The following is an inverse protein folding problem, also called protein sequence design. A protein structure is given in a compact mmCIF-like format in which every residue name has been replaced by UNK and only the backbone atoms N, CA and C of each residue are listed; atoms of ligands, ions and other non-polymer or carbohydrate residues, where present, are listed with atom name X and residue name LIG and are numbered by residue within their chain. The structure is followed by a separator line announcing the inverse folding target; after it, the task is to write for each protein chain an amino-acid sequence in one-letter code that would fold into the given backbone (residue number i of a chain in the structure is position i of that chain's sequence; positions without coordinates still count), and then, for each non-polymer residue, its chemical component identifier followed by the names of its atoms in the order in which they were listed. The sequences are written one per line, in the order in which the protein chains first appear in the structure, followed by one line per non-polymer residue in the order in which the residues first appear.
data_IF_249925984678
#
_entry.id   IF_249925984678
#
_cell.length_a   1.000
_cell.length_b   1.000
_cell.length_c   1.000
_cell.angle_alpha   90.00
_cell.angle_beta   90.00
_cell.angle_gamma   90.00
#
_symmetry.space_group_name_H-M   'P 1'
#
loop_
_entity.id
_entity.type
_entity.pdbx_description
1 polymer ?
#
# COMPACT_ATOMS: atom_id res chain seq x y z
N UNK A 1 3.43 12.07 25.69
CA UNK A 1 3.26 11.07 26.05
C UNK A 1 3.68 10.09 24.69
N UNK A 2 2.76 10.17 24.43
CA UNK A 2 2.05 9.20 22.92
C UNK A 2 3.38 9.22 22.52
N UNK A 3 3.91 10.25 21.96
CA UNK A 3 4.97 10.24 21.12
C UNK A 3 6.03 9.34 21.66
N UNK A 4 6.70 9.58 22.82
CA UNK A 4 7.63 8.73 22.92
C UNK A 4 6.93 7.49 23.31
N UNK A 5 6.42 7.00 23.66
CA UNK A 5 5.56 5.65 23.11
C UNK A 5 5.96 5.09 22.10
N UNK A 6 5.40 5.36 21.27
CA UNK A 6 5.16 5.28 19.74
C UNK A 6 7.05 5.15 19.38
N UNK A 7 7.62 5.87 19.70
CA UNK A 7 9.31 5.85 19.23
C UNK A 7 9.74 5.10 20.12
N UNK A 8 9.49 4.45 21.66
CA UNK A 8 10.05 3.15 22.22
C UNK A 8 9.47 2.02 21.38
N UNK A 9 7.97 1.94 20.77
CA UNK A 9 7.33 0.71 19.89
C UNK A 9 8.50 0.64 18.90
N UNK A 10 8.30 1.44 17.83
CA UNK A 10 9.12 1.55 16.37
C UNK A 10 10.60 1.11 16.69
N UNK A 11 11.46 1.75 17.86
CA UNK A 11 12.78 1.47 18.00
C UNK A 11 12.71 0.07 18.68
N UNK A 12 11.50 -0.89 19.69
CA UNK A 12 11.40 -1.60 19.66
C UNK A 12 11.36 -2.84 18.54
N UNK A 13 10.28 -2.52 17.85
CA UNK A 13 10.05 -3.33 16.55
C UNK A 13 11.01 -3.49 15.49
N UNK A 14 11.88 -2.55 15.41
CA UNK A 14 12.77 -2.29 13.84
C UNK A 14 14.09 -3.27 14.90
N UNK A 15 14.33 -3.49 15.95
CA UNK A 15 15.08 -4.18 16.11
C UNK A 15 14.79 -5.57 16.90
N UNK A 16 13.25 -6.11 16.33
CA UNK A 16 12.62 -7.57 16.74
C UNK A 16 12.39 -7.55 15.03
N UNK A 17 11.78 -6.90 14.35
CA UNK A 17 11.78 -7.24 13.10
C UNK A 17 12.79 -7.57 11.86
N UNK A 18 13.44 -8.50 11.69
CA UNK A 18 14.86 -8.54 10.65
C UNK A 18 14.29 -7.51 9.19
N UNK A 19 14.64 -7.85 7.83
CA UNK A 19 14.52 -6.44 6.95
C UNK A 19 13.48 -8.19 6.09
N UNK A 20 12.71 -7.04 5.43
CA UNK A 20 11.88 -8.09 4.76
C UNK A 20 12.61 -9.69 3.94
N UNK A 21 13.37 -9.26 3.27
CA UNK A 21 14.67 -9.95 2.93
C UNK A 21 14.94 -11.43 3.57
N UNK A 22 15.45 -10.87 4.57
CA UNK A 22 15.82 -11.69 5.83
C UNK A 22 14.81 -12.61 6.15
N UNK A 23 13.62 -12.14 6.52
CA UNK A 23 12.66 -12.60 6.84
C UNK A 23 12.01 -13.50 5.95
N UNK A 24 12.09 -13.34 4.65
CA UNK A 24 11.87 -14.62 3.35
C UNK A 24 12.73 -15.58 3.33
N UNK A 25 14.06 -15.31 3.85
CA UNK A 25 15.71 -16.01 3.59
C UNK A 25 15.29 -17.40 5.03
N UNK A 26 14.94 -16.80 6.02
CA UNK A 26 14.50 -17.24 7.45
C UNK A 26 12.81 -18.29 6.88
N UNK A 27 12.12 -18.09 6.52
CA UNK A 27 10.63 -18.19 5.89
C UNK A 27 11.03 -19.43 4.93
N UNK A 28 12.24 -19.65 3.72
CA UNK A 28 12.89 -20.41 3.12
C UNK A 28 12.98 -21.51 3.61
N UNK A 29 13.82 -20.97 4.35
CA UNK A 29 14.96 -22.32 5.38
C UNK A 29 14.40 -23.19 6.22
N UNK A 30 13.32 -22.49 7.22
CA UNK A 30 12.53 -23.31 8.23
C UNK A 30 11.23 -23.75 7.35
N UNK A 31 10.47 -23.74 6.35
CA UNK A 31 9.52 -24.21 5.43
C UNK A 31 10.33 -25.15 4.56
N UNK A 32 12.04 -25.07 4.61
CA UNK A 32 12.46 -26.64 4.02
C UNK A 32 12.75 -27.35 4.78
N UNK A 33 13.01 -26.92 6.20
CA UNK A 33 13.41 -27.96 7.00
C UNK A 33 11.72 -28.35 7.65
N UNK A 34 10.88 -27.99 7.76
CA UNK A 34 9.20 -28.37 7.85
C UNK A 34 9.38 -29.56 6.75
N UNK A 35 9.17 -28.92 5.48
CA UNK A 35 8.84 -29.99 4.38
C UNK A 35 9.55 -31.46 4.71
N UNK A 36 11.29 -31.14 5.17
CA UNK A 36 11.83 -32.25 5.06
C UNK A 36 11.43 -33.29 6.30
N UNK A 37 11.20 -32.59 7.53
CA UNK A 37 10.89 -33.57 8.19
C UNK A 37 9.20 -34.18 8.40
N UNK A 38 8.04 -33.53 7.45
CA UNK A 38 6.80 -34.03 7.51
C UNK A 38 6.47 -34.47 6.44
N UNK A 39 7.26 -34.47 5.48
CA UNK A 39 6.99 -35.17 3.94
C UNK A 39 7.59 -35.99 3.57
N UNK A 40 7.54 -37.10 2.68
CA UNK A 40 8.23 -38.31 2.23
C UNK A 40 9.40 -38.14 1.00
N UNK A 41 9.23 -36.41 0.73
CA UNK A 41 9.95 -35.97 -0.49
C UNK A 41 11.97 -35.92 0.32
N UNK A 42 12.85 -36.10 -0.62
CA UNK A 42 14.52 -35.93 -0.03
C UNK A 42 14.67 -34.59 -0.35
N UNK A 43 15.39 -34.40 0.29
CA UNK A 43 16.20 -32.24 -0.07
C UNK A 43 16.43 -31.86 -1.29
N UNK A 44 16.80 -33.01 -1.95
CA UNK A 44 17.05 -32.33 -3.73
C UNK A 44 16.05 -32.37 -4.27
N UNK A 45 14.47 -33.12 -3.95
CA UNK A 45 13.54 -32.73 -4.83
C UNK A 45 12.84 -31.53 -3.89
N UNK A 46 12.96 -31.51 -2.80
CA UNK A 46 12.80 -30.05 -1.93
C UNK A 46 13.32 -29.08 -2.53
N UNK A 47 14.74 -29.14 -2.99
CA UNK A 47 15.13 -27.73 -3.86
C UNK A 47 14.46 -28.04 -4.68
N UNK A 48 14.09 -28.71 -5.60
CA UNK A 48 13.59 -28.83 -6.97
C UNK A 48 12.21 -28.25 -6.81
N UNK A 49 11.59 -28.16 -6.20
CA UNK A 49 9.85 -27.72 -5.72
C UNK A 49 10.10 -26.26 -5.70
N UNK A 50 11.40 -25.94 -4.99
CA UNK A 50 11.38 -24.72 -4.05
C UNK A 50 11.89 -23.69 -5.21
N UNK A 51 12.92 -24.12 -6.24
CA UNK A 51 12.92 -23.43 -7.64
C UNK A 51 12.01 -23.21 -8.40
N UNK A 52 11.33 -24.13 -9.09
CA UNK A 52 10.27 -24.24 -9.90
C UNK A 52 9.74 -23.48 -9.53
N UNK A 53 8.83 -23.25 -8.17
CA UNK A 53 7.86 -22.61 -7.25
C UNK A 53 8.37 -20.84 -7.21
N UNK A 54 9.63 -20.83 -7.40
CA UNK A 54 10.45 -19.35 -7.57
C UNK A 54 10.20 -19.01 -8.54
N UNK A 55 10.40 -19.75 -10.34
CA UNK A 55 10.36 -19.24 -11.79
C UNK A 55 8.88 -19.20 -11.76
N UNK A 56 8.10 -19.84 -11.17
CA UNK A 56 6.04 -20.11 -11.35
C UNK A 56 5.57 -18.55 -11.35
N UNK A 57 6.24 -17.96 -10.08
CA UNK A 57 6.10 -16.43 -9.41
C UNK A 57 6.90 -15.29 -10.26
N UNK A 58 7.82 -15.64 -11.62
CA UNK A 58 8.45 -14.59 -11.77
C UNK A 58 7.95 -13.55 -12.54
N UNK A 59 6.81 -14.22 -12.90
CA UNK A 59 5.82 -13.52 -14.21
C UNK A 59 4.61 -12.26 -13.05
N UNK A 60 4.94 -13.02 -12.32
CA UNK A 60 3.83 -11.94 -11.04
C UNK A 60 4.35 -11.08 -10.31
N UNK A 61 6.06 -11.06 -10.08
CA UNK A 61 7.17 -10.71 -8.96
C UNK A 61 6.80 -9.27 -10.43
N UNK A 62 7.33 -9.55 -11.62
CA UNK A 62 7.75 -8.64 -12.16
C UNK A 62 6.56 -7.86 -12.91
N UNK A 63 5.13 -8.47 -12.20
CA UNK A 63 4.18 -7.14 -12.83
C UNK A 63 4.06 -6.47 -11.52
N UNK A 64 4.22 -6.93 -10.86
CA UNK A 64 4.30 -6.32 -9.48
C UNK A 64 5.68 -5.24 -8.88
N UNK A 65 6.32 -5.34 -9.78
CA UNK A 65 7.71 -4.33 -9.74
C UNK A 65 7.61 -3.21 -10.64
N UNK A 66 6.45 -3.62 -11.80
CA UNK A 66 6.36 -2.75 -12.50
C UNK A 66 5.06 -1.68 -12.29
N UNK A 67 4.30 -2.01 -11.33
CA UNK A 67 2.96 -1.05 -10.92
C UNK A 67 3.76 -0.58 -9.84
N UNK A 68 4.84 -0.46 -9.50
CA UNK A 68 5.67 0.24 -8.54
C UNK A 68 6.39 0.85 -9.06
N UNK A 69 7.04 0.66 -10.18
CA UNK A 69 8.53 1.25 -10.92
C UNK A 69 7.39 2.37 -11.68
N UNK A 70 6.26 2.10 -12.36
CA UNK A 70 5.28 3.27 -13.19
C UNK A 70 4.64 3.91 -12.16
N UNK A 71 4.27 3.39 -11.44
CA UNK A 71 3.51 4.10 -10.17
C UNK A 71 4.38 5.45 -9.70
N UNK A 72 5.84 5.23 -9.45
CA UNK A 72 6.90 6.63 -9.52
C UNK A 72 7.18 7.27 -10.35
N UNK A 73 7.33 6.62 -11.65
CA UNK A 73 7.48 7.37 -12.27
C UNK A 73 6.66 7.98 -12.93
N UNK A 74 5.55 8.03 -12.65
CA UNK A 74 4.05 8.39 -13.27
C UNK A 74 3.93 9.74 -12.01
N UNK A 75 4.25 9.20 -10.76
CA UNK A 75 4.19 10.81 -9.84
C UNK A 75 5.41 11.24 -9.53
N UNK A 76 6.89 10.97 -10.54
CA UNK A 76 7.28 12.09 -10.34
C UNK A 76 7.64 12.91 -11.68
N UNK A 77 6.75 12.69 -12.92
CA UNK A 77 6.44 13.12 -13.86
C UNK A 77 6.10 14.95 -13.81
N UNK A 78 7.12 15.65 -14.90
CA UNK A 78 6.38 17.01 -14.61
C UNK A 78 5.23 17.17 -14.59
N UNK A 79 4.04 16.58 -15.65
CA UNK A 79 2.53 17.20 -15.23
C UNK A 79 1.89 17.10 -14.11
N UNK A 80 2.31 15.72 -13.32
CA UNK A 80 1.80 15.19 -11.78
C UNK A 80 2.48 15.75 -10.76
N UNK A 81 3.21 16.07 -10.75
CA UNK A 81 4.11 17.51 -10.13
C UNK A 81 3.90 18.52 -9.60
N UNK A 82 3.96 18.67 -11.09
CA UNK A 82 2.94 20.05 -11.00
C UNK A 82 1.17 20.32 -10.61
N UNK A 83 0.45 19.65 -10.83
CA UNK A 83 -0.73 19.09 -10.41
C UNK A 83 -0.62 18.88 -8.87
N UNK A 84 0.24 18.11 -8.03
CA UNK A 84 -0.04 17.99 -6.82
C UNK A 84 0.67 18.76 -6.12
N UNK A 85 1.44 19.68 -6.42
CA UNK A 85 1.82 21.42 -5.99
C UNK A 85 0.48 22.54 -6.23
N UNK A 86 0.02 22.52 -7.24
CA UNK A 86 -1.38 23.30 -7.37
C UNK A 86 -2.14 22.21 -6.39
N UNK A 87 -3.02 21.53 -5.95
CA UNK A 87 -3.76 21.23 -5.13
C UNK A 87 -3.24 21.44 -3.45
N UNK A 88 -1.78 21.41 -3.70
CA UNK A 88 -1.31 21.50 -1.80
C UNK A 88 -1.88 22.61 -1.46
N UNK A 89 -1.81 23.40 -2.18
CA UNK A 89 -2.35 24.71 -1.70
C UNK A 89 -3.59 25.46 -2.04
N UNK A 90 -5.03 24.70 -2.13
CA UNK A 90 -6.50 24.52 -2.30
C UNK A 90 -6.57 24.78 -0.97
N UNK A 91 -6.61 23.73 0.42
CA UNK A 91 -6.97 23.76 1.60
C UNK A 91 -7.05 25.07 2.29
N UNK A 92 -7.70 24.95 3.06
CA UNK A 92 -7.65 26.82 4.09
C UNK A 92 -7.52 26.20 4.97
N UNK A 93 -7.27 25.19 5.76
CA UNK A 93 -6.84 24.60 7.28
C UNK A 93 -6.90 23.13 7.40
N UNK A 94 -6.39 23.31 8.62
CA UNK A 94 -5.80 21.50 8.84
C UNK A 94 -6.95 20.49 8.08
N UNK A 95 -8.04 20.35 8.62
CA UNK A 95 -8.95 19.45 8.27
C UNK A 95 -9.87 19.35 6.93
N UNK A 96 -9.54 20.37 5.92
CA UNK A 96 -9.26 20.62 4.88
C UNK A 96 -8.74 20.09 3.84
N UNK A 97 -7.09 20.20 4.56
CA UNK A 97 -6.18 19.69 4.71
C UNK A 97 -6.00 17.90 4.45
N UNK A 98 -6.57 17.36 5.66
CA UNK A 98 -5.96 16.38 5.80
C UNK A 98 -7.37 15.66 5.36
N UNK A 99 -8.31 16.30 4.43
CA UNK A 99 -9.74 15.61 3.39
C UNK A 99 -9.15 15.64 2.35
N UNK A 100 -8.20 16.78 1.89
CA UNK A 100 -7.50 16.26 0.72
C UNK A 100 -6.38 15.49 0.42
N UNK A 101 -5.67 15.34 1.02
CA UNK A 101 -4.61 14.22 1.22
C UNK A 101 -5.17 12.76 1.33
N UNK A 102 -5.99 12.45 2.28
CA UNK A 102 -6.37 11.00 2.44
C UNK A 102 -7.60 11.04 1.04
N UNK A 103 -8.16 11.93 0.36
CA UNK A 103 -8.82 11.37 -0.59
C UNK A 103 -7.98 11.44 -1.49
N UNK A 104 -7.02 11.91 -2.05
CA UNK A 104 -6.03 12.26 -2.97
C UNK A 104 -5.22 10.94 -3.14
N UNK A 105 -4.65 10.60 -2.12
CA UNK A 105 -3.81 9.07 -1.52
C UNK A 105 -4.42 7.99 -1.90
N UNK A 106 -5.89 8.04 -1.55
CA UNK A 106 -6.74 7.01 -1.45
C UNK A 106 -7.37 6.58 -2.97
N UNK A 107 -7.56 7.77 -3.62
CA UNK A 107 -7.96 7.73 -5.00
C UNK A 107 -6.85 7.35 -5.97
N UNK A 108 -5.48 7.76 -5.48
CA UNK A 108 -4.16 7.03 -6.52
C UNK A 108 -4.29 5.67 -6.47
N UNK A 109 -4.23 5.45 -4.57
CA UNK A 109 -3.72 3.62 -4.91
C UNK A 109 -4.64 2.79 -5.37
N UNK A 110 -6.09 3.40 -5.07
CA UNK A 110 -7.11 2.55 -6.23
C UNK A 110 -6.80 2.43 -8.00
N UNK A 111 -6.30 3.72 -8.21
CA UNK A 111 -5.33 3.43 -9.16
C UNK A 111 -4.46 2.32 -9.85
N UNK A 112 -3.41 2.71 -8.82
CA UNK A 112 -2.26 1.96 -9.13
C UNK A 112 -1.75 1.87 -7.77
N UNK A 113 -1.52 0.97 -6.55
CA UNK A 113 -1.08 1.60 -4.91
C UNK A 113 0.88 2.29 -5.01
N UNK A 114 1.07 2.04 -5.75
CA UNK A 114 2.80 2.31 -6.18
C UNK A 114 2.58 4.17 -6.52
N UNK A 115 1.61 4.50 -7.14
CA UNK A 115 1.61 5.74 -7.48
C UNK A 115 1.04 6.37 -5.68
N UNK A 116 -0.20 5.45 -5.13
CA UNK A 116 -1.22 6.38 -4.33
C UNK A 116 0.38 6.13 -3.29
N UNK A 117 1.29 5.11 -2.74
CA UNK A 117 2.29 5.64 -1.89
C UNK A 117 2.72 6.78 -2.12
N UNK A 118 3.09 7.47 -3.69
CA UNK A 118 4.36 8.40 -3.12
C UNK A 118 3.51 10.10 -3.40
N UNK A 119 2.48 9.95 -3.81
CA UNK A 119 1.36 10.97 -4.59
C UNK A 119 1.13 11.33 -2.77
N UNK A 120 0.50 10.14 -1.87
CA UNK A 120 0.19 10.40 -0.61
C UNK A 120 1.64 11.30 0.38
N UNK A 121 2.63 10.42 0.14
CA UNK A 121 3.89 11.23 0.91
C UNK A 121 3.88 12.61 0.69
N UNK A 122 4.14 13.14 -1.21
CA UNK A 122 4.05 14.78 -1.58
C UNK A 122 3.12 15.24 -0.99
N UNK A 123 1.81 15.07 -1.09
CA UNK A 123 1.27 15.64 -0.79
C UNK A 123 0.43 16.11 0.35
N UNK A 124 1.15 14.92 1.40
CA UNK A 124 0.88 15.07 3.25
C UNK A 124 2.26 16.36 3.10
N UNK A 125 3.39 16.40 2.36
CA UNK A 125 4.64 17.05 2.63
C UNK A 125 3.85 18.38 2.29
N UNK A 126 3.60 19.18 0.69
CA UNK A 126 3.67 19.92 0.26
C UNK A 126 2.72 20.58 0.90
N UNK A 127 1.25 20.15 1.31
CA UNK A 127 0.06 20.67 1.85
C UNK A 127 0.67 21.38 3.62
N UNK A 128 1.34 20.06 4.46
CA UNK A 128 2.11 20.78 6.02
C UNK A 128 2.80 22.24 5.19
N UNK A 129 3.49 21.99 4.42
CA UNK A 129 4.55 23.32 4.44
C UNK A 129 3.82 24.64 3.86
N UNK A 130 2.56 24.29 2.70
CA UNK A 130 1.97 25.33 2.63
C UNK A 130 1.18 26.02 3.73
N UNK A 131 0.36 25.16 4.82
CA UNK A 131 -0.70 25.46 5.67
C UNK A 131 0.71 26.25 7.02
N UNK A 132 1.41 25.60 7.23
CA UNK A 132 2.18 25.94 7.96
C UNK A 132 2.79 27.30 7.87
N UNK A 133 3.30 27.53 5.97
CA UNK A 133 3.68 29.04 5.92
C UNK A 133 2.35 29.84 6.00
N UNK A 134 1.10 29.39 6.02
CA UNK A 134 -0.03 30.48 5.89
C UNK A 134 -0.71 31.04 7.18
N UNK A 135 -0.69 29.69 8.07
CA UNK A 135 -1.66 29.58 9.38
C UNK A 135 -0.61 29.32 10.83
N UNK A 136 1.44 29.27 10.19
CA UNK A 136 2.17 28.52 11.25
C UNK A 136 2.07 27.42 11.94
N UNK A 137 3.42 27.08 12.44
CA UNK A 137 3.19 25.95 12.43
C UNK A 137 2.59 25.26 13.73
N UNK A 138 2.13 25.89 14.52
CA UNK A 138 1.54 25.30 15.66
C UNK A 138 0.01 24.57 15.34
N UNK A 139 -0.26 25.07 14.24
CA UNK A 139 -1.87 25.02 13.63
C UNK A 139 -1.67 23.96 12.79
N UNK A 140 -0.66 23.25 12.52
CA UNK A 140 -0.39 21.96 11.79
C UNK A 140 0.17 20.98 12.50
N UNK A 141 -0.81 19.34 12.29
CA UNK A 141 -0.33 18.37 12.50
C UNK A 141 0.55 17.54 11.20
N UNK A 142 1.38 17.92 10.92
CA UNK A 142 1.98 16.93 10.08
C UNK A 142 2.13 15.25 10.32
N UNK A 143 2.16 15.16 11.62
CA UNK A 143 1.88 13.66 11.80
C UNK A 143 0.42 13.29 11.12
N UNK A 144 -0.68 13.76 11.54
CA UNK A 144 -2.19 13.88 10.71
C UNK A 144 -2.14 13.97 9.15
N UNK A 145 -1.54 14.83 8.53
CA UNK A 145 -1.29 14.99 7.76
C UNK A 145 -0.45 13.73 6.65
N UNK A 146 0.51 13.32 7.50
CA UNK A 146 1.17 11.73 7.29
C UNK A 146 0.24 10.54 7.11
N UNK A 147 -0.18 10.44 8.47
CA UNK A 147 -1.58 9.44 8.61
C UNK A 147 -2.41 9.54 7.06
N UNK A 148 -2.76 10.85 7.06
CA UNK A 148 -3.73 11.20 5.50
C UNK A 148 -3.40 10.73 4.54
N UNK A 149 -1.78 10.58 4.39
CA UNK A 149 -0.93 10.42 3.08
C UNK A 149 -1.26 8.68 2.98
N UNK A 150 -1.05 8.30 3.95
CA UNK A 150 -0.71 6.74 4.10
C UNK A 150 -1.95 6.10 4.09
N UNK A 151 -3.40 6.74 4.21
CA UNK A 151 -4.64 5.79 4.00
C UNK A 151 -4.42 5.08 2.31
N UNK A 152 -4.04 5.53 1.62
CA UNK A 152 -4.01 4.85 0.15
C UNK A 152 -3.54 3.49 0.81
N UNK A 153 -2.51 3.20 1.25
CA UNK A 153 -2.41 1.47 1.69
C UNK A 153 -3.29 0.50 2.77
N UNK A 154 -4.40 1.63 2.76
CA UNK A 154 -5.65 1.22 3.57
C UNK A 154 -6.87 0.43 2.45
N UNK A 155 -6.35 1.19 1.27
CA UNK A 155 -7.46 0.96 0.61
C UNK A 155 -7.44 0.35 -0.87
N UNK A 156 -5.97 0.41 -1.48
CA UNK A 156 -5.53 -0.12 -2.52
C UNK A 156 -5.93 -1.46 -3.14
N UNK A 157 -6.06 -1.74 -1.85
CA UNK A 157 -6.19 -3.78 -2.19
C UNK A 157 -8.00 -3.89 -3.06
N UNK A 158 -8.78 -2.83 -2.74
CA UNK A 158 -9.92 -2.78 -3.20
C UNK A 158 -9.95 -2.20 -4.62
N UNK A 159 -8.61 -1.69 -5.27
CA UNK A 159 -8.34 -1.15 -6.51
C UNK A 159 -7.83 -2.33 -7.54
N UNK A 160 -8.03 -1.44 -8.97
CA UNK A 160 -7.34 -1.77 -9.86
C UNK A 160 -6.12 -2.84 -10.30
N UNK A 161 -5.52 -1.94 -8.80
CA UNK A 161 -3.69 -2.93 -8.76
C UNK A 161 -3.29 -3.68 -7.70
N UNK A 162 -4.83 -4.15 -6.95
CA UNK A 162 -4.76 -4.96 -5.96
C UNK A 162 -4.31 -6.37 -6.29
N UNK A 163 -2.94 -6.47 -5.57
CA UNK A 163 -2.25 -7.74 -5.81
C UNK A 163 -3.31 -9.41 -6.03
N UNK A 164 -4.15 -9.42 -5.20
CA UNK A 164 -4.80 -10.16 -4.98
C UNK A 164 -5.77 -10.80 -5.89
N UNK A 165 -6.36 -9.91 -5.96
CA UNK A 165 -7.87 -9.92 -7.53
C UNK A 165 -6.81 -9.92 -8.91
N UNK A 166 -5.45 -9.11 -8.83
CA UNK A 166 -4.89 -9.64 -10.10
C UNK A 166 -4.72 -11.04 -10.35
N UNK A 167 -3.57 -11.71 -9.16
CA UNK A 167 -3.29 -13.21 -8.81
C UNK A 167 -4.21 -14.14 -9.12
N UNK A 168 -5.65 -13.64 -9.16
CA UNK A 168 -6.68 -14.73 -9.72
C UNK A 168 -7.39 -14.17 -10.99
N UNK A 169 -6.98 -12.90 -11.60
CA UNK A 169 -8.21 -12.70 -12.87
C UNK A 169 -7.76 -13.53 -13.98
N UNK A 170 -6.90 -13.72 -14.35
CA UNK A 170 -6.03 -14.53 -15.27
C UNK A 170 -5.67 -15.67 -15.32
N UNK A 171 -5.89 -17.15 -16.52
CA UNK A 171 -5.84 -18.12 -16.36
C UNK A 171 -3.97 -18.56 -15.94
N UNK A 172 -3.75 -19.35 -15.28
CA UNK A 172 -2.26 -20.29 -15.20
C UNK A 172 -1.64 -19.66 -13.20
N UNK A 173 -2.89 -19.49 -12.53
CA UNK A 173 -2.39 -19.07 -11.41
C UNK A 173 -2.45 -20.81 -10.56
N UNK A 174 -1.96 -20.58 -9.19
CA UNK A 174 -1.43 -21.63 -8.17
C UNK A 174 -2.39 -22.03 -7.94
N UNK A 175 -4.12 -21.37 -7.78
CA UNK A 175 -5.24 -21.79 -7.53
C UNK A 175 -5.84 -22.18 -8.07
N UNK A 176 -6.39 -21.79 -9.30
CA UNK A 176 -7.11 -22.21 -10.26
C UNK A 176 -7.76 -23.37 -10.16
N UNK A 177 -6.90 -24.39 -10.06
CA UNK A 177 -7.46 -25.87 -9.27
C UNK A 177 -8.68 -25.48 -8.51
N UNK A 178 -8.49 -25.01 -7.58
CA UNK A 178 -9.61 -24.66 -6.08
C UNK A 178 -10.98 -23.61 -6.56
N UNK A 179 -10.43 -22.46 -6.92
CA UNK A 179 -11.06 -21.88 -7.13
C UNK A 179 -11.15 -20.95 -8.41
N UNK A 180 -11.13 -21.61 -9.29
CA UNK A 180 -10.67 -21.20 -10.87
C UNK A 180 -10.25 -19.81 -11.06
N UNK A 181 -10.57 -19.55 -12.46
CA UNK A 181 -10.33 -18.19 -12.44
C UNK A 181 -11.58 -17.09 -12.21
N UNK A 182 -11.04 -15.61 -11.45
CA UNK A 182 -12.17 -15.30 -10.67
C UNK A 182 -11.72 -13.59 -11.53
N UNK A 183 -12.60 -13.56 -12.49
CA UNK A 183 -12.53 -12.08 -12.97
C UNK A 183 -12.70 -10.73 -12.61
N UNK A 184 -11.85 -9.75 -12.64
CA UNK A 184 -12.25 -8.67 -11.52
C UNK A 184 -13.62 -8.07 -11.60
N UNK A 185 -14.28 -8.22 -13.10
CA UNK A 185 -15.65 -7.86 -12.60
C UNK A 185 -16.57 -8.50 -10.86
N UNK A 186 -16.06 -9.48 -10.49
CA UNK A 186 -16.23 -10.64 -9.43
C UNK A 186 -15.41 -10.03 -8.18
N UNK A 187 -14.41 -9.53 -8.64
CA UNK A 187 -13.52 -8.46 -7.07
C UNK A 187 -13.29 -7.77 -7.10
N UNK A 188 -12.58 -6.40 -8.25
CA UNK A 188 -12.35 -5.18 -7.77
C UNK A 188 -13.73 -4.60 -8.38
N UNK A 189 -14.80 -4.90 -9.68
CA UNK A 189 -16.10 -4.24 -9.54
C UNK A 189 -17.03 -4.91 -9.60
N UNK A 190 -17.18 -5.59 -8.24
CA UNK A 190 -18.36 -5.86 -7.83
C UNK A 190 -18.61 -5.55 -6.97
N UNK A 191 -20.31 -5.20 -6.86
CA UNK A 191 -21.24 -4.57 -6.14
C UNK A 191 -21.17 -4.23 -4.57
N UNK A 192 -20.01 -5.08 -3.96
CA UNK A 192 -19.43 -5.44 -2.66
C UNK A 192 -18.92 -4.58 -2.40
N UNK A 193 -17.45 -4.98 -3.16
CA UNK A 193 -16.04 -3.94 -3.44
C UNK A 193 -15.96 -2.57 -3.41
N UNK A 194 -17.08 -2.39 -4.86
CA UNK A 194 -16.93 -0.52 -4.95
C UNK A 194 -18.53 -0.26 -3.98
N UNK A 195 -19.03 -0.74 -3.28
CA UNK A 195 -19.93 -0.17 -1.55
C UNK A 195 -19.00 -0.01 -0.71
N UNK A 196 -17.93 -0.83 -0.65
CA UNK A 196 -16.81 -0.76 0.17
C UNK A 196 -15.93 0.35 0.56
N UNK A 197 -15.67 0.27 -0.76
CA UNK A 197 -14.72 1.06 -1.09
C UNK A 197 -15.28 3.00 -1.23
N UNK A 198 -16.53 3.23 -1.92
CA UNK A 198 -17.34 4.07 -1.54
C UNK A 198 -17.30 4.73 -0.20
N UNK A 199 -17.68 3.27 1.07
CA UNK A 199 -18.08 3.97 2.28
C UNK A 199 -16.26 4.07 3.24
N UNK A 200 -15.61 3.42 2.77
CA UNK A 200 -14.14 4.22 3.43
C UNK A 200 -13.50 4.97 2.66
N UNK A 201 -13.76 6.07 0.86
CA UNK A 201 -13.48 6.60 0.97
C UNK A 201 -14.22 8.21 1.60
N UNK A 202 -14.99 7.86 1.99
CA UNK A 202 -16.22 8.69 2.74
C UNK A 202 -15.55 8.58 4.52
N UNK A 203 -15.78 7.61 5.25
CA UNK A 203 -15.93 7.52 6.58
C UNK A 203 -14.08 7.61 7.00
N UNK A 204 -13.17 6.81 5.97
CA UNK A 204 -11.55 7.44 6.90
C UNK A 204 -11.34 8.68 6.59
N UNK A 205 -11.64 9.46 5.85
CA UNK A 205 -11.35 10.92 5.57
C UNK A 205 -12.01 11.79 6.57
N UNK A 206 -13.46 11.66 6.49
CA UNK A 206 -14.32 12.20 7.95
C UNK A 206 -13.71 11.80 9.50
N UNK A 207 -13.34 10.69 9.80
CA UNK A 207 -12.26 10.13 10.83
C UNK A 207 -11.27 11.06 11.19
N UNK A 208 -10.66 10.84 10.16
CA UNK A 208 -9.05 11.79 10.11
C UNK A 208 -9.66 13.14 9.77
N UNK A 209 -10.47 14.00 9.69
CA UNK A 209 -11.01 14.90 9.62
C UNK A 209 -11.66 15.44 11.34
N UNK A 210 -12.07 14.40 11.72
CA UNK A 210 -12.87 14.77 13.53
C UNK A 210 -11.54 14.56 14.40
N UNK A 211 -10.43 13.97 13.80
CA UNK A 211 -8.59 14.73 14.82
C UNK A 211 -8.23 15.44 14.70
N UNK A 212 -8.41 16.38 13.86
CA UNK A 212 -7.71 17.89 13.27
C UNK A 212 -8.17 18.82 14.24
N UNK A 213 -9.00 18.35 14.72
CA UNK A 213 -9.87 20.26 16.02
C UNK A 213 -8.88 19.59 17.44
#
# INVERSE_FOLDING_TARGET
MLEKMFAAWSRTLERLFPHPFTLALLLTVVTFLVALAFTPHSASELVGFWASGMWDLLGFAMQMALILVTGQALAEAPPVARALKALSSAPRGMTAGVALVSVSAMVAAWLNWGFGLIVGAILARLVADDLASRLGEQKVSRGLLGAAGYTGLAFWHGGISGSAPLAVAGPGHQMEELVGVIPMRETVFSGQNIALNIALLVLVPAFLMLLSH
#
